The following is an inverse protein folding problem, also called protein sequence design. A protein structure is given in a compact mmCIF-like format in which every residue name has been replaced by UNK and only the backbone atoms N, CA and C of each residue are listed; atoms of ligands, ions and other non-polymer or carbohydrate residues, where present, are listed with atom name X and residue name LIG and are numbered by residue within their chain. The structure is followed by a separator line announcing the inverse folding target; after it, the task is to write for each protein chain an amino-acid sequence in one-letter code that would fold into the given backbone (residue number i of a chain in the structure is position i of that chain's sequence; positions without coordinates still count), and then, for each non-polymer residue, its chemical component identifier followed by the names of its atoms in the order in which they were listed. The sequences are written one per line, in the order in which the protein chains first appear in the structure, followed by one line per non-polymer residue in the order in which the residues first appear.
data_IF_249532057012
#
_entry.id   IF_249532057012
#
_cell.length_a   1.000
_cell.length_b   1.000
_cell.length_c   1.000
_cell.angle_alpha   90.00
_cell.angle_beta   90.00
_cell.angle_gamma   90.00
#
_symmetry.space_group_name_H-M   'P 1'
#
loop_
_entity.id
_entity.type
_entity.pdbx_description
1 polymer ?
#
# COMPACT_ATOMS: atom_id res chain seq x y z
N UNK A 1 -9.29 -15.94 -12.37
CA UNK A 1 -10.24 -15.57 -13.09
C UNK A 1 -10.05 -13.73 -13.24
N UNK A 2 -10.52 -13.07 -14.61
CA UNK A 2 -10.78 -11.79 -14.85
C UNK A 2 -11.92 -11.20 -14.65
N UNK A 3 -12.00 -10.16 -13.62
CA UNK A 3 -13.08 -9.46 -13.72
C UNK A 3 -13.28 -8.31 -14.11
N UNK A 4 -12.29 -8.02 -15.12
CA UNK A 4 -12.69 -6.85 -16.31
C UNK A 4 -12.45 -5.23 -15.18
N UNK A 5 -12.94 -4.26 -16.07
CA UNK A 5 -13.04 -3.27 -15.01
C UNK A 5 -13.93 -2.82 -13.93
N UNK A 6 -13.17 -2.80 -12.97
CA UNK A 6 -14.30 -2.59 -11.71
C UNK A 6 -14.03 -1.28 -11.29
N UNK A 7 -15.64 -0.93 -10.75
CA UNK A 7 -15.49 1.07 -10.44
C UNK A 7 -16.48 0.90 -9.07
N UNK A 8 -16.44 1.90 -8.12
CA UNK A 8 -16.95 2.28 -7.33
C UNK A 8 -17.22 0.96 -5.73
N UNK A 9 -18.13 0.95 -5.64
CA UNK A 9 -18.47 -0.27 -4.52
C UNK A 9 -18.12 -1.41 -4.70
N UNK A 10 -17.77 -1.61 -6.06
CA UNK A 10 -17.26 -3.29 -6.42
C UNK A 10 -16.08 -3.43 -6.32
N UNK A 11 -15.26 -2.59 -6.57
CA UNK A 11 -13.61 -2.26 -6.19
C UNK A 11 -13.56 -2.35 -4.38
N UNK A 12 -14.17 -2.04 -3.80
CA UNK A 12 -14.13 -2.31 -2.32
C UNK A 12 -14.42 -3.66 -1.93
N UNK A 13 -15.81 -4.44 -2.56
CA UNK A 13 -16.28 -6.13 -2.10
C UNK A 13 -15.27 -6.64 -2.57
N UNK A 14 -14.57 -6.43 -3.89
CA UNK A 14 -13.73 -7.37 -4.79
C UNK A 14 -12.52 -7.32 -3.42
N UNK A 15 -12.10 -6.43 -2.43
CA UNK A 15 -10.62 -6.32 -1.84
C UNK A 15 -11.80 -6.96 -0.52
N UNK A 16 -12.72 -6.81 0.18
CA UNK A 16 -13.17 -7.32 1.28
C UNK A 16 -13.22 -9.23 1.17
N UNK A 17 -13.45 -9.44 -0.76
CA UNK A 17 -13.28 -11.09 -0.41
C UNK A 17 -12.47 -11.32 -0.61
N UNK A 18 -11.49 -10.85 -0.86
CA UNK A 18 -9.61 -11.59 -0.77
C UNK A 18 -9.17 -11.60 0.71
N UNK A 19 -8.26 -12.53 0.42
CA UNK A 19 -7.30 -13.21 1.72
C UNK A 19 -5.86 -12.50 1.26
N UNK A 20 -5.47 -11.89 0.33
CA UNK A 20 -4.07 -11.37 0.02
C UNK A 20 -4.45 -10.48 -1.34
N UNK A 21 -3.74 -9.21 -1.37
CA UNK A 21 -3.76 -8.59 -2.59
C UNK A 21 -2.10 -8.21 -2.86
N UNK A 22 -1.60 -8.38 -4.23
CA UNK A 22 -0.50 -8.60 -4.72
C UNK A 22 -0.14 -7.66 -5.96
N UNK A 23 0.87 -6.73 -5.76
CA UNK A 23 1.12 -5.74 -7.30
C UNK A 23 2.71 -5.96 -7.61
N UNK A 24 2.71 -6.78 -8.04
CA UNK A 24 3.88 -6.79 -8.33
C UNK A 24 4.58 -6.45 -10.15
N UNK A 25 4.59 -5.06 -9.43
CA UNK A 25 4.53 -4.23 -10.95
C UNK A 25 6.40 -4.09 -11.00
N UNK A 26 6.51 -3.63 -12.04
CA UNK A 26 7.84 -3.62 -12.62
C UNK A 26 8.18 -2.03 -12.38
N UNK A 27 7.47 -1.49 -12.53
CA UNK A 27 7.73 0.35 -12.41
C UNK A 27 6.05 0.83 -12.19
N UNK A 28 6.17 1.52 -11.06
CA UNK A 28 4.97 1.88 -11.07
C UNK A 28 5.37 3.31 -10.01
N UNK A 29 4.73 4.10 -10.45
CA UNK A 29 5.44 5.73 -9.86
C UNK A 29 4.54 5.69 -8.54
N UNK A 30 3.54 5.36 -8.35
CA UNK A 30 3.12 5.34 -6.59
C UNK A 30 2.29 4.08 -6.39
N UNK A 31 1.27 3.88 -6.74
CA UNK A 31 0.04 2.70 -6.76
C UNK A 31 -0.88 2.85 -5.60
N UNK A 32 -2.06 3.45 -6.15
CA UNK A 32 -3.05 3.94 -5.06
C UNK A 32 -3.14 2.11 -4.33
N UNK A 33 -3.87 1.41 -5.48
CA UNK A 33 -4.35 0.01 -5.09
C UNK A 33 -4.23 -0.75 -4.10
N UNK A 34 -2.74 -0.50 -3.75
CA UNK A 34 -2.14 -0.97 -2.44
C UNK A 34 -2.77 -0.26 -1.29
N UNK A 35 -2.98 0.56 -1.37
CA UNK A 35 -3.78 1.54 -0.29
C UNK A 35 -5.17 1.31 -0.04
N UNK A 36 -5.47 1.21 -1.29
CA UNK A 36 -7.05 0.41 -1.09
C UNK A 36 -7.55 -0.90 -0.62
N UNK A 37 -6.37 -1.90 -0.94
CA UNK A 37 -6.38 -3.15 -0.20
C UNK A 37 -6.14 -2.82 0.93
N UNK A 38 -5.28 -2.20 1.94
CA UNK A 38 -4.78 -2.26 3.03
C UNK A 38 -6.11 -1.97 3.96
N UNK A 39 -7.00 -0.44 3.04
CA UNK A 39 -7.70 0.61 3.99
C UNK A 39 -8.87 -0.49 4.02
N UNK A 40 -9.18 -1.61 3.06
CA UNK A 40 -10.55 -2.59 3.42
C UNK A 40 -9.63 -3.83 3.96
N UNK A 41 -8.56 -4.12 4.59
CA UNK A 41 -8.27 -4.72 5.86
C UNK A 41 -7.36 -5.83 5.10
N UNK A 42 -6.92 -6.23 4.10
CA UNK A 42 -6.36 -6.97 2.96
C UNK A 42 -4.33 -7.00 3.15
N UNK A 43 -3.90 -8.21 3.58
CA UNK A 43 -2.74 -8.36 3.66
C UNK A 43 -1.97 -7.89 2.11
N UNK A 44 -1.32 -7.25 2.52
CA UNK A 44 -0.82 -6.44 1.19
C UNK A 44 0.66 -6.66 0.61
N UNK A 45 0.54 -7.59 -0.63
CA UNK A 45 2.26 -7.20 -1.24
C UNK A 45 2.45 -6.82 -2.22
N UNK A 46 3.66 -6.50 -2.03
CA UNK A 46 3.82 -5.04 -3.44
C UNK A 46 5.71 -5.23 -3.98
N UNK A 47 5.86 -4.94 -4.73
CA UNK A 47 7.30 -4.84 -5.69
C UNK A 47 8.11 -3.73 -5.02
N UNK A 48 9.34 -3.92 -4.75
CA UNK A 48 10.11 -2.69 -4.39
C UNK A 48 10.22 -1.46 -5.07
N UNK A 49 9.77 -2.11 -6.15
CA UNK A 49 10.21 -1.28 -7.50
C UNK A 49 8.71 -0.29 -7.61
N UNK A 50 8.00 -0.24 -6.75
CA UNK A 50 6.78 0.53 -7.10
C UNK A 50 7.14 2.01 -5.86
N UNK A 51 6.22 3.02 -6.30
CA UNK A 51 6.65 3.83 -5.55
C UNK A 51 6.10 4.40 -3.98
N UNK A 52 5.00 3.12 -4.03
CA UNK A 52 3.85 2.93 -2.39
C UNK A 52 5.18 2.76 -1.49
N UNK A 53 6.32 1.73 -2.09
CA UNK A 53 7.15 1.14 -1.16
C UNK A 53 8.19 1.84 -0.62
N UNK A 54 8.12 2.99 -0.79
CA UNK A 54 8.97 4.09 0.07
C UNK A 54 8.17 4.50 1.29
N UNK A 55 6.64 4.68 1.37
CA UNK A 55 5.92 5.22 2.30
C UNK A 55 5.11 3.94 3.02
N UNK A 56 5.16 3.01 2.95
CA UNK A 56 4.45 1.68 3.36
C UNK A 56 5.46 0.96 4.18
N UNK A 57 5.32 0.82 5.52
CA UNK A 57 5.61 -0.19 6.19
C UNK A 57 5.48 -1.36 6.22
N UNK A 58 4.07 -1.99 6.76
CA UNK A 58 3.06 -3.18 6.72
C UNK A 58 2.60 -3.18 5.65
N UNK A 59 3.14 -2.79 3.90
CA UNK A 59 2.62 -3.75 2.99
C UNK A 59 4.30 -4.75 2.70
N UNK A 60 4.29 -6.16 2.93
CA UNK A 60 5.23 -6.91 2.53
C UNK A 60 5.99 -6.50 1.04
N UNK A 61 6.88 -6.08 1.33
CA UNK A 61 7.82 -5.77 -0.17
C UNK A 61 8.91 -6.88 -0.72
N UNK A 62 8.61 -7.46 -1.95
CA UNK A 62 9.32 -8.81 -2.84
C UNK A 62 9.89 -7.88 -4.19
N UNK A 63 10.82 -8.41 -4.98
CA UNK A 63 11.04 -7.53 -6.21
C UNK A 63 10.50 -8.33 -6.99
N UNK A 64 9.98 -8.00 -7.70
CA UNK A 64 9.05 -8.02 -9.24
C UNK A 64 9.51 -9.51 -9.85
N UNK A 65 10.88 -9.46 -9.82
CA UNK A 65 10.71 -10.97 -10.50
C UNK A 65 11.34 -11.75 -9.76
N UNK A 66 11.51 -12.07 -8.19
CA UNK A 66 11.19 -13.41 -7.40
C UNK A 66 10.18 -13.48 -7.37
N UNK A 67 9.43 -14.82 -7.95
CA UNK A 67 8.34 -15.31 -8.12
C UNK A 67 8.58 -16.28 -6.89
N UNK A 68 9.19 -16.95 -6.94
CA UNK A 68 9.79 -17.95 -5.01
C UNK A 68 9.45 -17.05 -4.14
N UNK A 69 9.62 -15.86 -4.22
CA UNK A 69 9.42 -15.53 -2.82
C UNK A 69 8.13 -14.62 -2.46
N UNK A 70 7.69 -14.33 -3.90
CA UNK A 70 6.05 -13.94 -3.89
C UNK A 70 5.54 -15.28 -3.35
N UNK A 71 5.35 -16.43 -3.93
CA UNK A 71 4.85 -17.78 -3.76
C UNK A 71 5.03 -18.04 -2.06
N UNK A 72 5.90 -17.61 -1.39
CA UNK A 72 6.16 -18.11 -0.21
C UNK A 72 5.40 -17.25 0.90
N UNK A 73 5.59 -15.92 0.52
CA UNK A 73 4.71 -14.55 0.98
C UNK A 73 3.42 -14.74 0.76
N UNK A 74 2.44 -15.58 0.13
CA UNK A 74 1.76 -15.44 -0.68
C UNK A 74 0.92 -16.97 0.59
N UNK A 75 2.11 -17.87 0.67
CA UNK A 75 1.77 -19.11 1.63
C UNK A 75 1.62 -19.22 2.59
N UNK A 76 2.74 -18.02 2.93
CA UNK A 76 2.65 -17.87 4.62
C UNK A 76 1.68 -17.14 5.29
N UNK A 77 0.90 -16.17 4.46
CA UNK A 77 0.15 -15.32 4.75
C UNK A 77 -1.34 -16.12 4.85
N UNK A 78 -1.29 -17.00 3.76
CA UNK A 78 -2.71 -17.72 3.80
C UNK A 78 -2.51 -18.86 4.77
N UNK A 79 -1.54 -19.55 5.07
CA UNK A 79 -0.60 -20.49 5.98
C UNK A 79 -1.00 -20.25 7.52
N UNK A 80 -0.65 -19.33 8.27
CA UNK A 80 -0.79 -18.46 9.47
C UNK A 80 -1.31 -17.63 9.53
N UNK A 81 -2.22 -17.26 9.79
CA UNK A 81 -3.86 -16.55 10.00
C UNK A 81 -3.30 -15.35 11.10
N UNK A 82 -2.79 -15.78 11.97
CA UNK A 82 -2.18 -14.59 12.68
C UNK A 82 -1.01 -13.26 12.28
N UNK A 83 -0.15 -14.01 11.16
CA UNK A 83 0.47 -12.89 10.84
C UNK A 83 0.02 -12.41 9.70
N UNK A 84 -1.23 -13.02 8.50
CA UNK A 84 -2.02 -12.44 8.31
C UNK A 84 -3.03 -11.20 8.95
N UNK A 85 -3.44 -11.52 10.01
CA UNK A 85 -3.94 -10.28 10.81
C UNK A 85 -3.39 -9.74 11.40
N UNK A 86 -1.96 -9.88 11.97
CA UNK A 86 -1.25 -8.61 12.21
C UNK A 86 -0.85 -7.53 10.99
N UNK A 87 -0.60 -7.98 9.46
CA UNK A 87 -0.52 -7.18 8.39
C UNK A 87 -1.29 -6.33 7.96
N UNK A 88 -2.37 -7.37 7.90
CA UNK A 88 -4.03 -6.53 7.71
C UNK A 88 -4.44 -5.12 8.64
N UNK A 89 -4.27 -5.63 9.80
CA UNK A 89 -4.91 -4.61 10.87
C UNK A 89 -3.58 -3.42 11.14
N UNK A 90 -2.49 -3.61 10.90
CA UNK A 90 -1.37 -2.92 10.65
C UNK A 90 -1.50 -2.29 9.47
N UNK A 91 -1.21 -2.48 8.75
CA UNK A 91 -1.70 -2.48 7.64
C UNK A 91 -2.69 -0.76 7.06
N UNK A 92 -3.90 -1.20 7.45
CA UNK A 92 -5.02 -0.47 7.46
C UNK A 92 -4.59 0.71 8.63
N UNK A 93 -4.31 0.34 9.65
CA UNK A 93 -3.59 1.66 10.55
C UNK A 93 -3.18 2.79 10.12
N UNK A 94 -2.15 2.23 9.25
CA UNK A 94 -0.83 2.68 8.36
C UNK A 94 -1.89 3.62 7.68
N UNK A 95 -2.19 2.80 6.86
CA UNK A 95 -2.99 3.69 5.75
C UNK A 95 -4.06 4.78 6.28
N UNK A 96 -4.65 5.07 7.36
CA UNK A 96 -5.66 5.62 8.10
C UNK A 96 -4.96 6.43 8.40
N UNK A 97 -3.74 6.29 8.55
CA UNK A 97 -2.66 8.02 8.75
C UNK A 97 -2.53 8.54 8.15
N UNK A 98 -2.06 8.38 6.32
CA UNK A 98 -1.88 8.46 5.27
C UNK A 98 -3.19 10.00 4.79
N UNK A 99 -2.98 11.14 5.43
CA UNK A 99 -3.89 12.06 4.69
C UNK A 99 -3.54 13.36 4.22
N UNK A 100 -4.24 13.53 3.18
CA UNK A 100 -3.63 14.57 2.11
C UNK A 100 -3.16 16.15 3.29
N UNK A 101 -4.02 15.90 4.23
CA UNK A 101 -3.89 17.32 5.47
C UNK A 101 -2.13 17.25 5.91
N UNK A 102 -1.86 15.99 6.05
CA UNK A 102 -0.12 16.08 6.51
C UNK A 102 0.84 15.93 5.25
N UNK A 103 0.38 15.71 4.36
CA UNK A 103 1.05 15.86 3.07
C UNK A 103 1.01 18.19 2.59
N UNK A 104 0.14 18.30 2.85
CA UNK A 104 -0.38 19.58 2.91
C UNK A 104 0.54 20.42 3.79
N UNK A 105 0.09 20.20 5.19
CA UNK A 105 0.97 20.89 6.08
C UNK A 105 2.31 21.05 5.94
N UNK A 106 3.25 19.62 5.57
CA UNK A 106 4.83 19.66 4.93
C UNK A 106 5.22 20.63 3.96
N UNK A 107 3.74 20.69 2.86
CA UNK A 107 4.13 21.86 1.83
C UNK A 107 4.21 23.00 2.27
N UNK A 108 3.32 23.35 3.37
CA UNK A 108 3.25 24.98 3.77
C UNK A 108 4.84 25.15 4.66
N UNK A 109 4.78 24.22 5.51
CA UNK A 109 6.30 24.42 5.92
C UNK A 109 7.35 24.83 5.65
N UNK A 110 7.29 24.15 3.89
CA UNK A 110 8.74 24.21 3.12
C UNK A 110 8.27 25.73 2.56
N UNK A 111 7.32 26.17 2.02
CA UNK A 111 6.88 27.60 1.86
C UNK A 111 7.17 28.83 2.69
N UNK A 112 6.69 28.21 4.03
CA UNK A 112 7.24 29.18 5.45
C UNK A 112 9.02 29.36 5.17
N UNK A 113 9.46 27.96 5.01
CA UNK A 113 11.15 28.09 5.42
C UNK A 113 11.94 28.77 4.24
N UNK A 114 11.15 28.75 3.50
CA UNK A 114 11.76 29.33 2.04
C UNK A 114 11.50 31.36 1.92
N UNK A 115 10.09 31.66 2.58
CA UNK A 115 9.65 33.67 2.58
C UNK A 115 10.58 33.72 3.76
N UNK A 116 10.78 32.90 5.29
CA UNK A 116 11.69 33.37 6.11
C UNK A 116 13.31 33.69 6.17
N UNK A 117 13.62 32.79 4.46
CA UNK A 117 15.41 32.45 3.95
C UNK A 117 15.04 33.83 3.49
N UNK A 118 14.31 34.50 2.10
CA UNK A 118 14.18 35.28 1.71
C UNK A 118 14.37 36.97 2.47
N UNK A 119 13.92 36.35 3.70
CA UNK A 119 13.05 38.02 3.90
C UNK A 119 14.91 38.14 5.16
N UNK A 120 15.76 37.68 5.33
CA UNK A 120 17.23 37.75 5.72
C UNK A 120 17.81 38.15 4.53
#
# INVERSE_FOLDING_TARGET
HFTGFLKGDDVQKMFQLSDVYIMPSVSEPFGISPLEAMRSNVPTIISHQSGVAEVLDYAIKVNYWDVDAMADTIYGLISYPALAKMFSEKGMEEVNNLKWFNAATKIKDVYQQAIDKCNK
#
